data_IF_550534523817
#
_entry.id   IF_550534523817
#
_cell.length_a   1.000
_cell.length_b   1.000
_cell.length_c   1.000
_cell.angle_alpha   90.00
_cell.angle_beta   90.00
_cell.angle_gamma   90.00
#
_symmetry.space_group_name_H-M   'P 1'
#
loop_
_entity.id
_entity.type
_entity.pdbx_description
1 polymer ?
#
# COMPACT_ATOMS: atom_id res chain seq x y z
N UNK A 1 13.29 14.78 -32.24
CA UNK A 1 13.44 15.02 -30.78
C UNK A 1 12.15 15.05 -30.48
N UNK A 2 11.68 13.69 -29.53
CA UNK A 2 10.78 13.83 -29.17
C UNK A 2 10.74 14.78 -27.10
N UNK A 3 9.84 15.38 -26.79
CA UNK A 3 10.21 16.12 -25.96
C UNK A 3 9.96 15.50 -24.71
N UNK A 4 10.85 15.50 -23.79
CA UNK A 4 10.96 15.24 -22.44
C UNK A 4 9.79 15.47 -21.39
N UNK A 5 8.70 14.87 -20.49
CA UNK A 5 8.14 14.76 -19.88
C UNK A 5 7.97 16.15 -18.51
N UNK A 6 7.38 17.38 -18.73
CA UNK A 6 7.62 18.06 -17.88
C UNK A 6 7.24 17.58 -16.27
N UNK A 7 7.85 17.90 -14.93
CA UNK A 7 7.40 17.58 -13.87
C UNK A 7 5.85 17.54 -13.96
N UNK A 8 5.86 18.82 -13.83
CA UNK A 8 4.14 19.26 -13.88
C UNK A 8 3.33 18.22 -14.45
N UNK A 9 3.17 18.08 -15.63
CA UNK A 9 2.59 17.36 -16.39
C UNK A 9 2.98 15.59 -15.99
N UNK A 10 3.71 14.92 -15.70
CA UNK A 10 4.15 13.46 -14.93
C UNK A 10 3.63 13.81 -13.09
N UNK A 11 3.49 14.48 -12.71
CA UNK A 11 2.49 14.18 -11.60
C UNK A 11 1.58 14.56 -11.35
N UNK A 12 0.66 15.00 -12.86
CA UNK A 12 -0.81 14.91 -13.39
C UNK A 12 -0.71 13.78 -13.89
N UNK A 13 -0.05 12.84 -14.03
CA UNK A 13 -0.51 11.71 -14.90
C UNK A 13 -0.74 11.73 -16.66
N UNK A 14 -0.15 12.88 -16.71
CA UNK A 14 0.02 13.25 -17.97
C UNK A 14 1.37 13.58 -18.88
N UNK A 15 1.94 12.70 -18.83
CA UNK A 15 3.06 12.58 -19.45
C UNK A 15 3.07 12.36 -20.80
N UNK A 16 2.44 11.08 -21.05
CA UNK A 16 2.15 11.34 -22.58
C UNK A 16 1.81 12.18 -23.31
N UNK A 17 1.16 13.17 -22.52
CA UNK A 17 0.59 14.57 -23.84
C UNK A 17 2.05 15.32 -24.11
N UNK A 18 3.39 15.05 -23.13
CA UNK A 18 4.60 15.90 -23.30
C UNK A 18 5.01 14.52 -24.52
N UNK A 19 5.40 13.37 -24.48
CA UNK A 19 5.88 12.32 -25.20
C UNK A 19 5.43 12.54 -26.27
N UNK A 20 3.84 12.75 -26.90
CA UNK A 20 3.23 12.97 -28.16
C UNK A 20 3.41 14.39 -28.05
N UNK A 21 4.42 15.06 -27.55
CA UNK A 21 4.16 16.58 -28.13
C UNK A 21 5.50 17.26 -29.50
N UNK A 22 5.22 17.75 -30.43
CA UNK A 22 5.90 18.25 -31.31
C UNK A 22 7.31 19.29 -30.65
N UNK A 23 6.74 19.87 -29.55
CA UNK A 23 7.72 21.07 -28.78
C UNK A 23 8.85 20.60 -28.63
N UNK A 24 10.01 21.37 -29.05
CA UNK A 24 11.12 20.81 -28.43
C UNK A 24 11.41 21.12 -27.24
N UNK A 25 12.35 20.12 -26.49
CA UNK A 25 13.16 20.43 -24.80
C UNK A 25 13.60 21.35 -24.51
N UNK A 26 12.77 22.83 -24.61
CA UNK A 26 13.49 24.01 -24.32
C UNK A 26 12.64 24.28 -23.08
N UNK A 27 13.39 24.72 -21.95
CA UNK A 27 12.37 25.07 -20.47
C UNK A 27 11.61 26.28 -20.55
N UNK A 28 10.96 26.62 -20.13
CA UNK A 28 10.07 28.22 -20.23
C UNK A 28 9.25 28.33 -21.65
N UNK A 29 9.42 27.44 -22.35
CA UNK A 29 8.34 27.98 -23.71
C UNK A 29 7.15 28.20 -23.35
N UNK A 30 6.64 29.41 -23.99
CA UNK A 30 5.13 30.02 -23.78
C UNK A 30 4.26 28.60 -23.93
N UNK A 31 4.41 27.59 -25.10
CA UNK A 31 3.17 27.11 -25.15
C UNK A 31 3.29 25.38 -24.59
N UNK A 32 4.57 25.20 -23.48
CA UNK A 32 4.58 24.32 -22.67
C UNK A 32 3.70 25.17 -21.61
N UNK A 33 3.95 26.17 -21.19
CA UNK A 33 3.13 27.12 -20.19
C UNK A 33 1.74 26.87 -19.93
N UNK A 34 1.46 27.31 -21.63
CA UNK A 34 0.12 26.87 -21.71
C UNK A 34 -0.63 25.33 -21.30
N UNK A 35 0.29 24.45 -22.14
CA UNK A 35 -0.09 23.42 -22.22
C UNK A 35 -0.75 22.91 -20.69
N UNK A 36 0.22 23.32 -19.61
CA UNK A 36 0.28 22.63 -18.30
C UNK A 36 -0.75 23.49 -17.55
N UNK A 37 -0.87 24.56 -17.85
CA UNK A 37 -1.87 25.25 -16.95
C UNK A 37 -3.31 25.38 -17.73
N UNK A 38 -3.38 24.84 -19.07
CA UNK A 38 -4.61 24.17 -19.34
C UNK A 38 -5.11 22.82 -18.76
N UNK A 39 -4.11 21.45 -18.84
CA UNK A 39 -4.59 20.70 -18.35
C UNK A 39 -4.77 20.72 -16.81
N UNK A 40 -4.14 21.72 -16.35
CA UNK A 40 -4.40 21.82 -14.48
C UNK A 40 -5.47 22.41 -14.59
N UNK A 41 -6.52 23.03 -15.38
CA UNK A 41 -7.55 23.97 -15.40
C UNK A 41 -8.57 22.80 -15.25
N UNK A 42 -8.31 21.62 -16.39
CA UNK A 42 -9.21 20.75 -17.12
C UNK A 42 -9.47 19.91 -16.02
N UNK A 43 -8.16 19.53 -15.42
CA UNK A 43 -8.37 18.16 -14.94
C UNK A 43 -9.15 18.83 -12.80
N UNK A 44 -8.87 19.89 -12.91
CA UNK A 44 -9.17 20.50 -11.49
C UNK A 44 -11.29 20.44 -11.66
N UNK A 45 -11.38 20.91 -12.71
CA UNK A 45 -12.95 21.06 -13.19
C UNK A 45 -13.19 19.66 -12.95
N UNK A 46 -12.56 18.49 -13.74
CA UNK A 46 -13.18 17.22 -13.64
C UNK A 46 -12.77 16.53 -12.46
N UNK A 47 -11.92 16.71 -11.56
CA UNK A 47 -12.23 16.06 -10.15
C UNK A 47 -13.31 16.50 -9.17
N UNK A 48 -13.62 18.30 -9.84
CA UNK A 48 -14.36 19.15 -8.86
C UNK A 48 -16.03 17.91 -8.63
N UNK A 49 -15.95 17.26 -7.43
CA UNK A 49 -17.32 16.77 -7.58
C UNK A 49 -18.03 15.92 -7.92
N UNK A 50 -18.92 15.18 -8.27
CA UNK A 50 -19.59 14.24 -8.53
C UNK A 50 -19.34 14.83 -10.63
N UNK A 51 -19.71 13.35 -11.10
CA UNK A 51 -20.08 14.10 -12.66
C UNK A 51 -20.70 14.48 -13.27
N UNK A 52 -21.09 15.64 -14.06
CA UNK A 52 -22.39 16.22 -13.94
C UNK A 52 -23.40 15.48 -15.27
N UNK A 53 -22.32 15.10 -16.65
CA UNK A 53 -22.55 15.07 -17.46
C UNK A 53 -22.51 13.65 -18.14
N UNK A 54 -22.81 12.68 -18.95
CA UNK A 54 -22.52 11.49 -19.48
C UNK A 54 -20.78 11.65 -19.78
N UNK A 55 -20.52 12.90 -20.66
CA UNK A 55 -19.22 13.33 -21.27
C UNK A 55 -18.30 13.64 -19.97
N UNK A 56 -19.02 14.47 -19.26
CA UNK A 56 -17.92 14.85 -17.70
C UNK A 56 -17.32 13.59 -17.50
N UNK A 57 -17.93 12.12 -17.13
CA UNK A 57 -17.79 10.70 -16.81
C UNK A 57 -17.29 10.18 -17.51
N UNK A 58 -17.17 10.22 -19.10
CA UNK A 58 -16.41 9.88 -20.11
C UNK A 58 -14.77 10.55 -20.18
N UNK A 59 -14.89 11.85 -20.30
CA UNK A 59 -13.75 12.83 -19.76
C UNK A 59 -12.33 12.27 -18.50
N UNK A 60 -13.39 12.17 -17.07
CA UNK A 60 -12.82 11.42 -16.03
C UNK A 60 -12.51 9.41 -16.42
N UNK A 61 -13.27 8.72 -17.41
CA UNK A 61 -12.59 7.76 -16.94
C UNK A 61 -11.23 8.11 -18.19
N UNK A 62 -11.25 8.67 -19.31
CA UNK A 62 -10.11 9.14 -20.21
C UNK A 62 -8.50 9.17 -19.86
N UNK A 63 -9.02 10.27 -18.61
CA UNK A 63 -8.12 10.65 -18.10
C UNK A 63 -7.19 9.94 -17.01
N UNK A 64 -7.96 9.08 -16.44
CA UNK A 64 -8.09 7.97 -15.76
C UNK A 64 -6.63 6.53 -16.37
N UNK A 65 -7.95 6.68 -17.29
CA UNK A 65 -6.39 5.92 -18.29
C UNK A 65 -5.48 6.20 -19.01
N UNK A 66 -5.25 7.66 -19.15
CA UNK A 66 -4.27 8.30 -19.70
C UNK A 66 -3.08 8.11 -18.71
N UNK A 67 -3.75 8.41 -17.05
CA UNK A 67 -2.77 8.37 -16.13
C UNK A 67 -2.10 6.90 -16.15
N UNK A 68 -2.38 5.62 -16.18
CA UNK A 68 -1.99 4.63 -15.79
C UNK A 68 -2.17 3.51 -17.68
N UNK A 69 -2.12 3.93 -18.15
CA UNK A 69 -1.86 3.42 -19.64
C UNK A 69 -1.64 1.68 -19.68
N UNK A 70 -1.11 1.07 -18.84
CA UNK A 70 -0.29 -0.08 -18.67
C UNK A 70 -1.62 -0.78 -18.19
N UNK A 71 -2.36 -0.34 -17.07
CA UNK A 71 -3.68 -0.96 -16.45
C UNK A 71 -5.03 -1.10 -17.58
N UNK A 72 -4.71 -0.64 -18.74
CA UNK A 72 -5.89 -0.68 -19.73
C UNK A 72 -5.70 -1.08 -21.40
N UNK A 73 -4.36 -1.93 -21.24
CA UNK A 73 -4.16 -2.55 -22.32
C UNK A 73 -5.44 -3.25 -22.97
N UNK A 74 -5.77 -4.20 -22.38
CA UNK A 74 -6.86 -5.03 -22.54
C UNK A 74 -8.29 -4.35 -22.65
N UNK A 75 -8.16 -3.38 -22.49
CA UNK A 75 -9.53 -2.71 -22.75
C UNK A 75 -10.11 -3.12 -24.49
N UNK A 76 -10.99 -3.14 -25.08
CA UNK A 76 -11.72 -3.38 -26.34
C UNK A 76 -11.66 -2.66 -26.93
N UNK A 77 -11.79 -1.36 -26.81
CA UNK A 77 -11.94 -0.21 -27.69
C UNK A 77 -10.20 0.64 -27.61
N UNK A 78 -9.89 0.59 -26.76
CA UNK A 78 -9.01 1.84 -26.39
C UNK A 78 -7.48 1.28 -26.05
N UNK A 79 -7.53 -0.27 -26.49
CA UNK A 79 -6.27 -1.53 -25.48
C UNK A 79 -5.27 -0.56 -26.38
N UNK A 80 -5.33 -1.20 -27.47
CA UNK A 80 -3.88 -0.87 -28.66
C UNK A 80 -3.40 0.67 -28.40
N UNK A 81 -4.29 2.00 -28.06
CA UNK A 81 -3.54 2.90 -27.67
C UNK A 81 -2.85 3.03 -26.28
N UNK A 82 -3.44 2.61 -25.58
CA UNK A 82 -3.37 2.01 -24.29
C UNK A 82 -1.71 1.60 -24.09
N UNK A 83 -1.46 0.14 -24.86
CA UNK A 83 -0.13 -0.21 -25.20
C UNK A 83 0.66 0.84 -25.87
N UNK A 84 0.38 1.64 -26.86
CA UNK A 84 1.40 2.74 -27.49
C UNK A 84 2.04 3.76 -25.97
N UNK A 85 0.60 3.93 -25.56
CA UNK A 85 0.29 4.44 -23.90
C UNK A 85 1.74 4.32 -23.31
N UNK A 86 1.90 3.08 -23.19
CA UNK A 86 2.62 2.00 -22.40
C UNK A 86 4.21 2.04 -22.25
N UNK A 87 4.15 2.10 -23.94
CA UNK A 87 5.74 1.83 -24.59
C UNK A 87 6.51 3.06 -24.61
N UNK A 88 5.68 3.86 -24.49
CA UNK A 88 5.94 5.54 -24.53
C UNK A 88 6.51 5.93 -23.17
N UNK A 89 5.65 5.51 -22.49
CA UNK A 89 6.42 6.23 -21.06
C UNK A 89 7.28 4.97 -20.33
N UNK A 90 7.73 3.53 -20.81
CA UNK A 90 8.47 2.66 -20.67
C UNK A 90 9.76 3.13 -21.25
N UNK A 91 9.71 4.06 -22.40
CA UNK A 91 10.69 4.34 -23.11
C UNK A 91 11.54 5.46 -22.35
N UNK A 92 10.21 6.26 -22.09
CA UNK A 92 10.96 7.67 -21.35
C UNK A 92 11.47 7.07 -19.81
N UNK A 93 11.14 6.39 -18.98
CA UNK A 93 11.09 5.75 -17.57
C UNK A 93 12.62 5.09 -17.75
N UNK A 94 13.17 4.61 -19.01
CA UNK A 94 14.29 4.37 -18.96
C UNK A 94 13.55 2.18 -18.81
N UNK A 95 14.12 1.33 -19.26
CA UNK A 95 14.00 -0.02 -18.72
C UNK A 95 14.07 0.10 -17.32
N UNK A 96 13.31 0.52 -16.54
CA UNK A 96 12.95 -0.16 -15.55
C UNK A 96 12.99 -1.18 -15.66
N UNK A 97 13.57 -2.45 -14.99
CA UNK A 97 13.75 -3.97 -15.20
C UNK A 97 12.56 -3.94 -14.66
N UNK A 98 11.51 -5.06 -14.86
CA UNK A 98 10.58 -5.59 -14.36
C UNK A 98 11.22 -5.87 -12.41
N UNK A 99 10.17 -5.50 -11.76
CA UNK A 99 10.73 -5.44 -10.13
C UNK A 99 10.86 -7.00 -10.36
N UNK A 100 11.73 -7.79 -10.01
CA UNK A 100 11.97 -9.23 -9.99
C UNK A 100 11.52 -9.52 -8.42
N UNK A 101 11.12 -10.51 -8.06
CA UNK A 101 10.75 -11.11 -6.58
C UNK A 101 11.89 -10.47 -5.81
N UNK A 102 13.07 -10.74 -6.36
CA UNK A 102 14.78 -10.17 -5.54
C UNK A 102 14.26 -8.64 -5.38
N UNK A 103 13.93 -7.90 -6.49
CA UNK A 103 13.83 -6.29 -6.46
C UNK A 103 13.25 -5.83 -5.47
N UNK A 104 11.97 -6.51 -4.82
CA UNK A 104 11.13 -6.17 -4.11
C UNK A 104 11.27 -6.67 -2.63
N UNK A 105 12.11 -7.91 -2.79
CA UNK A 105 13.01 -8.13 -1.11
C UNK A 105 14.21 -7.74 -0.50
N UNK A 106 14.57 -7.35 -1.93
CA UNK A 106 16.27 -6.24 -1.56
C UNK A 106 15.77 -4.75 -1.19
N UNK A 107 14.26 -4.19 -1.55
CA UNK A 107 14.21 -2.89 -1.22
C UNK A 107 12.85 -3.16 0.08
N UNK A 108 12.15 -4.21 0.70
CA UNK A 108 12.11 -4.40 1.84
C UNK A 108 13.03 -4.78 2.67
N UNK A 109 14.29 -5.44 2.46
CA UNK A 109 15.72 -5.01 3.54
C UNK A 109 16.19 -3.95 3.26
N UNK A 110 16.09 -2.89 2.52
CA UNK A 110 16.79 -1.65 3.31
C UNK A 110 15.71 -1.12 3.52
N UNK A 111 14.58 -0.92 3.76
CA UNK A 111 13.65 -0.79 4.52
C UNK A 111 13.33 -0.58 6.21
N UNK A 112 13.67 -1.87 5.89
CA UNK A 112 13.95 -2.67 6.95
C UNK A 112 14.86 -2.37 8.30
N UNK A 113 16.08 -2.07 7.67
CA UNK A 113 17.15 -1.71 7.60
C UNK A 113 17.14 0.35 7.94
N UNK A 114 16.43 0.52 7.45
CA UNK A 114 16.16 2.09 7.79
C UNK A 114 14.80 2.36 8.47
N UNK A 115 14.80 1.74 9.42
CA UNK A 115 13.54 1.80 10.35
C UNK A 115 13.90 3.24 11.58
N UNK A 116 13.62 4.44 11.22
CA UNK A 116 13.98 5.56 11.96
C UNK A 116 13.65 4.91 13.67
N UNK A 117 14.62 5.30 13.66
CA UNK A 117 14.74 5.29 15.45
C UNK A 117 13.68 6.40 16.08
N UNK A 118 12.67 6.09 16.09
CA UNK A 118 11.38 7.47 16.85
C UNK A 118 11.99 7.49 18.49
N UNK A 119 11.88 8.44 18.27
CA UNK A 119 12.35 8.92 20.04
C UNK A 119 11.25 8.60 21.05
N UNK A 120 9.78 8.43 20.06
CA UNK A 120 8.64 8.55 21.03
C UNK A 120 8.23 6.94 20.86
N UNK A 121 8.79 6.17 19.75
CA UNK A 121 8.38 4.85 19.96
C UNK A 121 9.69 4.08 21.25
N UNK A 122 10.68 4.93 21.63
CA UNK A 122 11.45 4.02 22.29
C UNK A 122 11.00 4.78 23.73
N UNK A 123 10.83 6.23 23.80
CA UNK A 123 10.21 6.22 24.84
C UNK A 123 8.90 5.75 25.59
N UNK A 124 7.64 5.69 24.53
CA UNK A 124 6.30 4.89 24.73
C UNK A 124 6.25 3.53 24.98
N UNK A 125 7.32 2.79 24.33
CA UNK A 125 6.93 1.27 24.87
C UNK A 125 7.72 1.10 25.67
N UNK A 126 7.45 1.08 27.02
CA UNK A 126 7.93 0.51 28.12
C UNK A 126 7.96 -0.70 28.57
N UNK A 127 7.66 -1.57 27.42
CA UNK A 127 7.23 -2.81 27.61
C UNK A 127 8.42 -4.14 28.17
N UNK A 128 8.43 -4.61 29.20
CA UNK A 128 9.79 -4.97 29.64
C UNK A 128 9.84 -6.60 29.02
N UNK A 129 9.16 -7.00 28.27
CA UNK A 129 9.02 -8.51 27.70
C UNK A 129 9.15 -8.16 26.17
N UNK A 130 9.17 -6.67 25.76
CA UNK A 130 9.24 -6.64 23.84
C UNK A 130 10.54 -8.05 23.44
N UNK A 131 11.83 -8.09 24.11
CA UNK A 131 12.80 -8.57 23.80
C UNK A 131 13.29 -9.81 24.41
N UNK A 132 12.75 -10.14 25.50
CA UNK A 132 13.11 -10.99 26.71
C UNK A 132 11.65 -11.49 27.43
N UNK A 133 10.96 -12.86 26.69
CA UNK A 133 9.79 -13.56 27.65
C UNK A 133 9.78 -13.80 29.33
N UNK A 134 8.43 -13.06 29.67
CA UNK A 134 9.15 -13.28 31.46
C UNK A 134 9.63 -14.55 31.90
N UNK A 135 10.55 -13.82 32.64
CA UNK A 135 11.30 -15.46 33.73
C UNK A 135 9.58 -16.08 34.37
N UNK A 136 9.95 -17.16 35.47
CA UNK A 136 8.97 -18.30 35.62
C UNK A 136 8.42 -16.94 37.51
N UNK A 137 9.16 -16.86 38.17
CA UNK A 137 8.97 -16.09 38.81
C UNK A 137 7.84 -14.87 38.63
N UNK A 138 8.09 -13.69 37.72
CA UNK A 138 7.42 -12.79 36.91
C UNK A 138 6.20 -13.39 35.92
N UNK A 139 6.09 -14.92 35.66
CA UNK A 139 4.75 -14.96 35.28
C UNK A 139 3.95 -15.69 36.20
N UNK A 140 4.02 -15.60 37.20
CA UNK A 140 3.67 -16.35 38.26
C UNK A 140 2.71 -15.54 38.96
N UNK A 141 3.86 -14.26 39.19
CA UNK A 141 3.33 -12.93 39.58
C UNK A 141 2.02 -12.14 38.29
N UNK A 142 2.41 -12.49 37.51
CA UNK A 142 1.25 -11.75 36.48
C UNK A 142 0.21 -12.93 36.49
N UNK A 143 0.46 -14.05 36.92
CA UNK A 143 -1.07 -14.53 36.86
C UNK A 143 -1.78 -14.59 37.65
N UNK A 144 -1.03 -14.40 39.42
CA UNK A 144 -1.63 -14.02 40.15
C UNK A 144 -2.22 -12.44 40.48
N UNK A 145 -2.02 -11.68 39.60
CA UNK A 145 -2.82 -10.14 39.10
C UNK A 145 -3.37 -10.66 38.72
N UNK A 146 -3.81 -11.26 37.31
CA UNK A 146 -5.01 -11.81 36.52
C UNK A 146 -6.14 -12.27 37.04
N UNK A 147 -5.80 -13.35 37.84
CA UNK A 147 -7.04 -14.46 38.77
C UNK A 147 -6.96 -13.52 40.15
N UNK A 148 -6.59 -12.38 40.39
CA UNK A 148 -7.36 -10.95 41.71
C UNK A 148 -6.76 -12.23 43.09
N UNK A 149 -5.53 -12.75 42.80
CA UNK A 149 -5.47 -13.81 43.95
C UNK A 149 -6.84 -14.64 44.40
N UNK A 150 -7.34 -15.24 43.78
CA UNK A 150 -7.92 -16.31 43.66
C UNK A 150 -7.08 -17.48 43.03
N UNK A 151 -6.69 -18.07 44.08
CA UNK A 151 -6.02 -19.74 43.53
C UNK A 151 -7.17 -20.38 42.96
N UNK A 152 -6.77 -19.89 41.21
CA UNK A 152 -7.55 -20.89 39.98
C UNK A 152 -7.34 -22.23 40.90
N UNK A 153 -8.47 -23.16 41.46
CA UNK A 153 -8.06 -24.64 41.63
C UNK A 153 -7.33 -25.30 40.66
N UNK A 154 -6.15 -24.45 40.13
CA UNK A 154 -5.52 -25.65 38.95
C UNK A 154 -5.98 -27.58 39.87
N UNK A 155 -6.20 -27.96 39.34
CA UNK A 155 -5.90 -29.50 39.79
C UNK A 155 -5.12 -29.33 39.75
N UNK A 156 -4.18 -29.59 40.82
CA UNK A 156 -3.17 -29.99 41.31
C UNK A 156 -2.42 -31.32 40.79
N UNK A 157 -3.47 -32.34 40.37
CA UNK A 157 -3.61 -33.50 40.03
C UNK A 157 -4.51 -33.78 39.16
N UNK A 158 -3.95 -34.18 37.66
CA UNK A 158 -5.00 -34.46 36.80
C UNK A 158 -5.77 -35.81 36.60
N UNK A 159 -4.70 -37.01 38.07
CA UNK A 159 -5.56 -38.02 38.03
C UNK A 159 -7.27 -37.64 38.90
N UNK A 160 -7.41 -37.01 40.07
CA UNK A 160 -8.67 -36.75 40.27
C UNK A 160 -9.39 -35.98 39.43
N UNK A 161 -9.22 -35.45 38.71
CA UNK A 161 -9.89 -35.07 37.91
C UNK A 161 -10.71 -35.83 35.96
N UNK A 162 -9.61 -36.82 36.46
CA UNK A 162 -10.13 -37.73 35.65
C UNK A 162 -10.73 -38.68 36.44
N UNK A 163 -10.93 -39.34 37.73
CA UNK A 163 -11.56 -39.83 38.24
C UNK A 163 -12.82 -39.06 38.63
N UNK A 164 -12.78 -37.92 38.93
CA UNK A 164 -13.98 -37.43 38.58
C UNK A 164 -15.18 -37.23 37.57
N UNK A 165 -14.35 -37.31 36.24
CA UNK A 165 -15.14 -37.69 34.83
C UNK A 165 -15.59 -38.86 34.85
N UNK A 166 -14.77 -39.71 35.23
CA UNK A 166 -15.05 -41.46 35.23
C UNK A 166 -16.41 -41.80 35.83
N UNK A 167 -16.46 -40.88 36.85
CA UNK A 167 -17.81 -41.03 38.22
C UNK A 167 -19.06 -40.50 37.07
N UNK A 168 -19.38 -38.92 36.47
CA UNK A 168 -19.89 -38.76 35.31
C UNK A 168 -20.37 -39.61 34.71
N UNK A 169 -19.11 -40.35 33.95
CA UNK A 169 -19.03 -41.04 32.94
C UNK A 169 -20.39 -42.57 33.24
N UNK A 170 -20.00 -43.46 34.68
CA UNK A 170 -20.84 -43.94 34.67
C UNK A 170 -22.05 -43.70 35.31
N UNK A 171 -22.24 -42.00 35.92
CA UNK A 171 -23.79 -41.96 36.18
C UNK A 171 -24.85 -42.05 35.18
N UNK A 172 -23.74 -41.41 33.55
CA UNK A 172 -24.52 -41.38 32.30
C UNK A 172 -25.06 -42.49 31.91
N UNK A 173 -24.15 -44.00 31.74
CA UNK A 173 -24.30 -45.31 31.82
C UNK A 173 -25.39 -46.25 32.54
N UNK A 174 -25.94 -45.18 33.10
CA UNK A 174 -26.75 -46.62 34.64
C UNK A 174 -28.58 -45.86 34.10
#
# INVERSE_FOLDING_TARGET
>A
MMSLPRRAMEQMGFAVCCLMCDAGDIAGTKRCKYCIESHTKSREKLNSGLPKTKSDRLAREFITMLSKPSKYIDDSIHGTSMLYYSALIDKHNGIMPSKTSEDIKNKFERQKKNIPKSLIRDVANQNKWMNKPPNNMEREELLNLITGNTKSKHPSDWSNLLDEVDELLDDINK
#
